data_IF_482507294577
#
_entry.id   IF_482507294577
#
_cell.length_a   1.000
_cell.length_b   1.000
_cell.length_c   1.000
_cell.angle_alpha   90.00
_cell.angle_beta   90.00
_cell.angle_gamma   90.00
#
_symmetry.space_group_name_H-M   'P 1'
#
loop_
_entity.id
_entity.type
_entity.pdbx_description
1 polymer ?
#
# COMPACT_ATOMS: atom_id res chain seq x y z
N UNK A 1 -6.22 18.47 -54.60
CA UNK A 1 -4.53 19.12 -54.15
C UNK A 1 -5.07 20.16 -53.53
N UNK A 2 -5.01 20.91 -53.54
CA UNK A 2 -4.99 22.62 -52.56
C UNK A 2 -6.13 22.66 -51.71
N UNK A 3 -7.32 22.28 -51.45
CA UNK A 3 -7.83 22.08 -50.76
C UNK A 3 -7.12 21.35 -49.24
N UNK A 4 -6.39 20.30 -49.79
CA UNK A 4 -5.96 19.19 -48.31
C UNK A 4 -4.58 20.16 -47.67
N UNK A 5 -3.84 20.69 -48.36
CA UNK A 5 -2.69 21.66 -48.30
C UNK A 5 -3.68 23.07 -47.60
N UNK A 6 -4.96 24.04 -47.59
CA UNK A 6 -5.40 24.25 -46.50
C UNK A 6 -5.83 23.84 -45.34
N UNK A 7 -6.04 22.38 -45.48
CA UNK A 7 -6.52 21.68 -44.15
C UNK A 7 -5.34 21.53 -43.53
N UNK A 8 -4.08 20.77 -43.90
CA UNK A 8 -2.90 20.66 -43.42
C UNK A 8 -2.13 22.02 -42.77
N UNK A 9 -2.39 23.13 -43.20
CA UNK A 9 -1.87 24.73 -42.85
C UNK A 9 -2.88 25.25 -41.69
N UNK A 10 -4.31 24.87 -41.79
CA UNK A 10 -5.17 24.76 -40.68
C UNK A 10 -5.08 24.53 -39.10
N UNK A 11 -4.30 22.92 -39.29
CA UNK A 11 -4.15 21.87 -38.32
C UNK A 11 -2.93 22.57 -37.84
N UNK A 12 -1.88 22.84 -38.71
CA UNK A 12 -0.80 23.23 -38.41
C UNK A 12 -0.26 24.74 -37.69
N UNK A 13 -1.03 25.29 -37.66
CA UNK A 13 -1.84 26.69 -37.16
C UNK A 13 -2.34 26.61 -35.72
N UNK A 14 -3.41 25.97 -36.05
CA UNK A 14 -4.15 25.66 -34.41
C UNK A 14 -3.25 25.06 -33.58
N UNK A 15 -2.46 24.11 -33.96
CA UNK A 15 -1.33 23.23 -32.99
C UNK A 15 -0.26 24.05 -32.69
N UNK A 16 -0.08 24.92 -33.14
CA UNK A 16 1.43 26.21 -32.68
C UNK A 16 0.66 27.08 -31.99
N UNK A 17 -0.74 27.65 -32.61
CA UNK A 17 -1.67 28.34 -31.69
C UNK A 17 -2.05 27.89 -30.04
N UNK A 18 -2.16 26.99 -29.92
CA UNK A 18 -2.20 26.10 -28.83
C UNK A 18 -0.95 25.99 -28.05
N UNK A 19 0.17 25.60 -28.62
CA UNK A 19 1.62 25.47 -27.96
C UNK A 19 1.90 27.05 -27.65
N UNK A 20 1.79 27.78 -28.60
CA UNK A 20 2.42 29.20 -27.76
C UNK A 20 1.54 29.88 -26.82
N UNK A 21 0.15 29.39 -26.73
CA UNK A 21 -0.65 30.05 -25.99
C UNK A 21 0.03 29.09 -24.57
N UNK A 22 0.39 27.96 -24.77
CA UNK A 22 0.24 27.39 -23.21
C UNK A 22 1.66 27.90 -22.95
N UNK A 23 2.88 28.07 -23.83
CA UNK A 23 3.80 28.51 -23.29
C UNK A 23 3.50 30.09 -22.53
N UNK A 24 3.67 30.93 -23.17
CA UNK A 24 3.19 32.02 -22.63
C UNK A 24 2.21 31.96 -21.05
N UNK A 25 1.21 31.30 -21.15
CA UNK A 25 0.58 31.37 -20.02
C UNK A 25 1.53 30.70 -18.79
N UNK A 26 2.25 29.07 -18.85
CA UNK A 26 3.37 28.95 -18.30
C UNK A 26 4.49 29.96 -17.74
N UNK A 27 4.55 30.66 -18.87
CA UNK A 27 6.06 32.18 -18.72
C UNK A 27 5.16 32.55 -17.49
N UNK A 28 3.76 33.34 -17.53
CA UNK A 28 2.64 34.66 -17.27
C UNK A 28 2.68 33.81 -15.55
N UNK A 29 2.43 32.37 -15.59
CA UNK A 29 2.00 31.80 -14.04
C UNK A 29 3.79 31.81 -13.05
N UNK A 30 4.51 31.46 -13.96
CA UNK A 30 5.92 31.23 -13.10
C UNK A 30 6.28 32.45 -12.77
N UNK A 31 5.69 33.68 -13.38
CA UNK A 31 6.05 35.39 -12.59
C UNK A 31 5.01 35.42 -11.32
N UNK A 32 4.68 34.69 -11.33
CA UNK A 32 2.80 35.35 -10.54
C UNK A 32 3.35 35.28 -9.11
N UNK A 33 3.37 36.11 -8.18
CA UNK A 33 3.76 35.87 -6.86
C UNK A 33 3.16 34.43 -5.89
N UNK A 34 2.03 33.83 -6.33
CA UNK A 34 1.05 33.20 -5.49
C UNK A 34 2.00 31.66 -6.37
N UNK A 35 2.31 31.46 -7.33
CA UNK A 35 3.15 30.42 -7.96
C UNK A 35 5.16 30.61 -7.63
N UNK A 36 4.98 31.63 -7.02
CA UNK A 36 6.58 31.59 -6.45
C UNK A 36 6.26 30.91 -4.82
N UNK A 37 5.29 31.05 -4.47
CA UNK A 37 5.09 30.66 -2.75
C UNK A 37 4.70 29.77 -3.16
N UNK A 38 4.02 28.83 -3.47
CA UNK A 38 4.06 27.86 -4.07
C UNK A 38 5.02 26.82 -4.61
N UNK A 39 6.25 27.52 -5.16
CA UNK A 39 7.57 26.85 -5.54
C UNK A 39 8.54 26.78 -4.35
N UNK A 40 8.06 27.79 -3.45
CA UNK A 40 9.01 27.86 -2.02
C UNK A 40 8.37 26.46 -1.15
N UNK A 41 7.33 26.51 -0.68
CA UNK A 41 6.79 25.64 -0.02
C UNK A 41 7.17 24.42 -1.28
N UNK A 42 6.41 23.77 -2.16
CA UNK A 42 7.36 22.88 -2.71
C UNK A 42 8.44 22.39 -2.58
N UNK A 43 9.36 23.11 -2.68
CA UNK A 43 10.65 22.60 -2.51
C UNK A 43 11.15 21.93 -0.71
N UNK A 44 10.26 22.66 0.25
CA UNK A 44 10.25 22.21 1.50
C UNK A 44 9.71 20.77 1.28
N UNK A 45 8.21 20.54 1.22
CA UNK A 45 7.52 19.53 1.46
C UNK A 45 7.66 18.87 0.51
N UNK A 46 8.32 18.75 -0.43
CA UNK A 46 8.36 17.63 -1.59
C UNK A 46 8.93 16.53 -1.39
N UNK A 47 8.29 14.98 -0.92
CA UNK A 47 9.75 13.79 -0.66
C UNK A 47 9.56 12.92 -1.86
N UNK A 48 11.07 13.04 -2.25
CA UNK A 48 11.72 12.03 -3.10
C UNK A 48 10.82 10.18 -3.15
N UNK A 49 10.64 9.74 -4.21
CA UNK A 49 10.32 8.38 -3.86
C UNK A 49 11.92 7.89 -3.07
N UNK A 50 11.56 6.87 -2.43
CA UNK A 50 12.69 5.65 -1.88
C UNK A 50 12.19 4.53 -2.25
N UNK A 51 13.31 4.38 -3.36
CA UNK A 51 13.60 3.12 -4.52
C UNK A 51 13.17 1.98 -3.39
N UNK A 52 12.57 0.48 -3.98
CA UNK A 52 12.57 -1.08 -3.25
C UNK A 52 13.72 -1.47 -4.01
N UNK A 53 13.88 -2.43 -4.04
CA UNK A 53 15.21 -3.34 -4.56
C UNK A 53 15.08 -5.28 -4.21
N UNK A 54 14.97 -5.60 -4.89
CA UNK A 54 15.02 -7.13 -5.80
C UNK A 54 16.56 -7.73 -5.08
N UNK A 55 16.00 -9.19 -4.17
CA UNK A 55 16.63 -9.80 -4.15
C UNK A 55 16.86 -11.63 -4.15
N UNK A 56 17.47 -12.21 -4.22
CA UNK A 56 17.24 -13.54 -4.00
C UNK A 56 15.96 -14.47 -3.97
N UNK A 57 15.59 -13.44 -2.25
CA UNK A 57 14.42 -14.28 -2.17
C UNK A 57 13.13 -13.58 -2.12
N UNK A 58 13.44 -12.29 -3.02
CA UNK A 58 12.08 -11.49 -3.58
C UNK A 58 12.02 -10.05 -3.54
N UNK A 59 11.03 -9.26 -3.36
CA UNK A 59 11.20 -8.17 -3.86
C UNK A 59 10.99 -7.08 -2.32
N UNK A 60 11.75 -6.02 -1.88
CA UNK A 60 11.11 -4.84 -1.23
C UNK A 60 11.18 -4.10 -2.20
N UNK A 61 9.61 -3.58 -1.77
CA UNK A 61 8.59 -2.05 -1.97
C UNK A 61 9.68 -1.32 -1.90
N UNK A 62 9.28 0.04 -2.87
CA UNK A 62 9.65 1.22 -2.65
C UNK A 62 8.96 2.06 -1.86
N UNK A 63 8.93 3.33 -1.56
CA UNK A 63 7.96 3.73 -0.62
C UNK A 63 7.36 5.05 -1.59
N UNK A 64 6.63 5.10 -2.41
CA UNK A 64 6.30 6.43 -3.43
C UNK A 64 6.60 7.91 -2.97
N UNK A 65 7.36 8.83 -3.43
CA UNK A 65 6.98 10.42 -3.36
C UNK A 65 5.89 11.08 -3.14
N UNK A 66 5.95 12.03 -2.50
CA UNK A 66 5.22 13.22 -2.83
C UNK A 66 5.48 14.48 -2.87
N UNK A 67 4.14 14.93 -4.20
CA UNK A 67 5.19 16.16 -4.45
C UNK A 67 3.60 17.15 -4.87
N UNK A 68 4.00 18.17 -4.42
CA UNK A 68 2.78 19.62 -4.97
C UNK A 68 2.44 19.65 -6.69
N UNK A 69 0.97 19.29 -6.61
CA UNK A 69 0.62 19.50 -7.91
C UNK A 69 0.33 21.19 -7.94
N UNK A 70 1.27 21.62 -8.75
CA UNK A 70 0.98 23.42 -8.35
C UNK A 70 0.36 23.54 -9.79
N UNK A 71 -0.56 22.60 -10.92
CA UNK A 71 -1.55 23.38 -11.50
C UNK A 71 -2.91 22.98 -10.88
N UNK A 72 -2.59 22.08 -9.90
CA UNK A 72 -4.11 21.93 -9.08
C UNK A 72 -4.34 23.20 -7.70
N UNK A 73 -3.18 23.36 -7.16
CA UNK A 73 -2.54 24.19 -5.68
C UNK A 73 -2.89 25.44 -6.28
N UNK A 74 -2.61 25.75 -7.53
CA UNK A 74 -2.77 27.18 -8.10
C UNK A 74 -4.24 27.46 -8.22
N UNK A 75 -4.93 26.82 -8.72
CA UNK A 75 -6.00 27.06 -9.29
C UNK A 75 -7.19 27.05 -8.44
N UNK A 76 -7.07 26.26 -7.16
CA UNK A 76 -7.14 26.49 -5.76
C UNK A 76 -7.37 27.65 -5.29
N UNK A 77 -5.71 27.86 -5.27
CA UNK A 77 -5.82 29.53 -4.49
C UNK A 77 -5.75 31.00 -5.83
N UNK A 78 -6.11 30.56 -6.86
CA UNK A 78 -6.18 31.71 -7.47
C UNK A 78 -7.66 32.49 -7.37
N UNK A 79 -6.63 34.25 -6.96
CA UNK A 79 -7.37 35.31 -6.58
C UNK A 79 -7.58 35.21 -4.82
N UNK A 80 -6.36 34.48 -4.21
CA UNK A 80 -6.58 34.70 -2.58
C UNK A 80 -4.92 34.36 -2.52
N UNK A 81 -4.68 34.39 -1.43
CA UNK A 81 -3.41 34.15 -0.57
C UNK A 81 -3.02 32.96 -0.56
N UNK A 82 -1.65 32.80 -0.56
CA UNK A 82 -1.09 30.95 -0.48
C UNK A 82 -1.80 30.71 0.84
N UNK A 83 -2.14 29.98 1.26
CA UNK A 83 -2.76 28.70 2.39
C UNK A 83 -2.07 27.32 2.33
N UNK A 84 -1.81 26.67 2.88
CA UNK A 84 -1.09 25.47 3.13
C UNK A 84 -2.26 24.56 2.84
N UNK A 85 -3.36 24.74 3.77
CA UNK A 85 -4.75 23.96 3.55
C UNK A 85 -5.28 23.57 2.04
N UNK A 86 -4.99 24.48 1.34
CA UNK A 86 -5.57 24.43 -0.19
C UNK A 86 -4.31 23.64 -1.18
N UNK A 87 -3.62 22.90 -0.69
CA UNK A 87 -1.82 22.53 -1.12
C UNK A 87 -2.65 21.30 -1.41
N UNK A 88 -2.38 21.04 -3.01
CA UNK A 88 -3.13 19.94 -3.55
C UNK A 88 -1.48 18.95 -4.00
N UNK A 89 -1.38 17.62 -3.67
CA UNK A 89 -0.32 16.72 -3.76
C UNK A 89 -0.47 16.07 -4.56
N UNK A 90 0.68 15.47 -5.43
CA UNK A 90 0.02 14.10 -6.44
C UNK A 90 0.98 13.03 -5.75
N UNK A 91 1.18 11.93 -6.17
CA UNK A 91 1.91 10.57 -5.46
C UNK A 91 3.14 10.60 -6.95
N UNK A 92 4.09 10.89 -6.65
CA UNK A 92 5.60 9.80 -7.27
C UNK A 92 5.51 8.69 -7.30
N UNK A 93 5.60 7.87 -7.95
CA UNK A 93 5.80 6.16 -7.73
C UNK A 93 7.29 6.16 -8.01
N UNK A 94 7.20 5.15 -7.63
CA UNK A 94 8.86 4.58 -7.42
C UNK A 94 8.76 3.34 -8.53
N UNK A 95 10.12 3.19 -9.29
CA UNK A 95 9.93 2.22 -10.64
C UNK A 95 9.60 0.80 -9.45
N UNK A 96 9.90 0.38 -8.38
CA UNK A 96 9.71 -1.11 -7.63
C UNK A 96 8.33 -0.98 -6.87
N UNK A 97 7.67 -0.63 -7.70
CA UNK A 97 6.12 -0.42 -6.66
C UNK A 97 5.39 -1.86 -6.73
N UNK A 98 4.47 -1.97 -5.87
CA UNK A 98 2.64 -2.84 -6.28
C UNK A 98 2.47 -3.16 -7.50
N UNK A 99 2.21 -2.03 -8.33
CA UNK A 99 1.96 -2.65 -9.56
C UNK A 99 3.34 -2.93 -10.54
N UNK A 100 4.43 -2.92 -10.77
CA UNK A 100 5.24 -2.54 -11.16
C UNK A 100 5.86 -4.38 -11.05
N UNK A 101 5.40 -5.34 -10.13
CA UNK A 101 5.75 -6.47 -9.68
C UNK A 101 4.77 -7.66 -10.14
N UNK A 102 5.32 -8.58 -11.28
CA UNK A 102 4.78 -9.22 -11.58
C UNK A 102 5.28 -10.56 -11.50
N UNK A 103 4.39 -11.85 -10.44
CA UNK A 103 5.40 -12.89 -10.54
C UNK A 103 6.60 -13.00 -9.61
N UNK A 104 6.37 -11.97 -8.91
CA UNK A 104 7.65 -12.29 -7.84
C UNK A 104 7.16 -12.33 -6.22
N UNK A 105 7.88 -12.61 -5.23
CA UNK A 105 7.21 -12.50 -4.16
C UNK A 105 7.58 -11.60 -3.22
N UNK A 106 6.91 -10.56 -2.74
CA UNK A 106 6.95 -9.06 -2.14
C UNK A 106 6.94 -10.33 -0.29
N UNK A 107 8.67 -9.91 -0.20
CA UNK A 107 9.02 -10.51 1.30
C UNK A 107 9.42 -8.87 1.98
N UNK A 108 9.21 -7.74 1.70
CA UNK A 108 8.97 -6.11 2.97
C UNK A 108 8.67 -5.41 2.38
N UNK A 109 7.58 -4.48 2.87
CA UNK A 109 7.60 -2.98 2.30
C UNK A 109 8.89 -2.45 2.64
N UNK A 110 8.50 -1.03 2.29
CA UNK A 110 9.66 -0.07 2.59
C UNK A 110 10.26 0.07 4.17
N UNK A 111 11.25 -0.13 4.18
CA UNK A 111 12.39 0.26 5.52
C UNK A 111 12.12 1.50 6.28
N UNK A 112 11.56 2.76 5.11
CA UNK A 112 11.45 4.08 5.41
C UNK A 112 10.22 4.30 5.93
N UNK A 113 9.51 3.42 6.21
CA UNK A 113 7.75 3.38 6.67
C UNK A 113 8.15 2.98 7.66
N UNK A 114 8.08 4.00 8.67
CA UNK A 114 7.80 3.17 10.46
C UNK A 114 6.93 2.75 11.03
N UNK A 115 6.79 1.46 10.02
CA UNK A 115 5.22 0.43 9.89
C UNK A 115 5.41 -0.72 9.91
N UNK A 116 4.89 -2.04 10.44
CA UNK A 116 4.84 -3.43 10.06
C UNK A 116 3.50 -4.02 9.66
N UNK A 117 3.35 -4.90 9.34
CA UNK A 117 2.27 -6.03 9.30
C UNK A 117 1.97 -7.12 9.78
N UNK A 118 1.16 -7.55 10.63
CA UNK A 118 0.56 -8.54 12.00
C UNK A 118 -0.24 -9.25 10.91
N UNK A 119 -0.10 -10.92 10.74
CA UNK A 119 -1.09 -11.43 10.57
C UNK A 119 -1.48 -12.48 11.40
N UNK A 120 -2.08 -13.09 11.43
CA UNK A 120 -3.25 -14.05 12.15
C UNK A 120 -3.48 -15.09 10.94
N UNK A 121 -2.87 -16.33 11.16
CA UNK A 121 -3.17 -17.98 10.74
C UNK A 121 -4.21 -17.83 11.54
N UNK A 122 -5.13 -18.17 11.00
CA UNK A 122 -6.89 -18.75 11.20
C UNK A 122 -6.69 -20.42 11.16
N UNK A 123 -6.82 -20.98 12.49
CA UNK A 123 -6.87 -22.65 12.07
C UNK A 123 -7.97 -23.19 12.71
N UNK A 124 -8.99 -23.41 13.34
CA UNK A 124 -10.13 -23.42 13.50
C UNK A 124 -11.42 -22.21 13.71
N UNK A 125 -10.91 -20.95 13.79
CA UNK A 125 -11.87 -19.85 14.07
C UNK A 125 -12.30 -19.61 15.23
N UNK A 126 -11.91 -20.52 16.38
CA UNK A 126 -12.93 -20.70 17.66
C UNK A 126 -12.27 -19.21 18.49
N UNK A 127 -10.93 -18.97 18.23
CA UNK A 127 -10.42 -17.59 19.11
C UNK A 127 -10.12 -16.16 18.10
N UNK A 128 -10.64 -16.20 17.10
CA UNK A 128 -10.50 -15.22 15.72
C UNK A 128 -11.31 -14.05 16.46
N UNK A 129 -12.48 -13.78 16.57
CA UNK A 129 -13.10 -12.85 17.38
C UNK A 129 -12.46 -12.15 18.43
N UNK A 130 -11.91 -13.31 19.53
CA UNK A 130 -11.40 -12.32 20.82
C UNK A 130 -10.07 -11.71 19.84
N UNK A 131 -8.97 -12.12 19.31
CA UNK A 131 -7.66 -11.76 19.09
C UNK A 131 -8.26 -10.29 18.52
N UNK A 132 -9.39 -10.42 17.33
CA UNK A 132 -9.43 -8.99 16.29
C UNK A 132 -9.58 -8.00 17.69
N UNK A 133 -10.67 -8.49 18.81
CA UNK A 133 -10.72 -7.40 19.33
C UNK A 133 -9.88 -7.17 19.90
N UNK A 134 -9.22 -7.46 20.34
CA UNK A 134 -7.50 -7.20 21.25
C UNK A 134 -6.98 -5.77 20.26
N UNK A 135 -6.90 -5.91 18.87
CA UNK A 135 -6.53 -5.24 17.94
C UNK A 135 -7.21 -4.26 18.08
N UNK A 136 -8.60 -3.81 18.02
CA UNK A 136 -9.84 -2.99 17.75
C UNK A 136 -9.68 -2.10 18.96
N UNK A 137 -9.30 -2.73 20.28
CA UNK A 137 -9.13 -2.12 21.76
C UNK A 137 -7.96 -1.08 21.38
N UNK A 138 -6.91 -1.18 20.62
CA UNK A 138 -5.71 -0.68 20.53
C UNK A 138 -5.74 0.06 19.45
N UNK A 139 -6.89 0.34 18.58
CA UNK A 139 -7.11 0.89 17.10
C UNK A 139 -5.98 0.73 16.57
N UNK A 140 -5.65 -0.45 16.40
CA UNK A 140 -4.57 -0.89 15.45
C UNK A 140 -5.30 -2.17 14.44
N UNK A 141 -4.96 -2.30 12.91
CA UNK A 141 -5.62 -3.31 12.16
C UNK A 141 -5.15 -4.90 11.70
N UNK A 142 -5.27 -5.77 11.67
CA UNK A 142 -4.97 -7.19 11.71
C UNK A 142 -4.82 -7.33 10.04
N UNK A 143 -3.90 -8.66 9.97
CA UNK A 143 -4.53 -9.13 8.57
C UNK A 143 -5.07 -10.61 8.97
N UNK A 144 -5.95 -11.45 8.36
CA UNK A 144 -6.57 -12.82 8.91
C UNK A 144 -6.23 -13.73 7.50
N UNK A 145 -5.35 -14.22 7.44
CA UNK A 145 -5.05 -15.94 6.89
C UNK A 145 -5.94 -16.73 6.97
N UNK A 146 -7.01 -17.06 5.84
CA UNK A 146 -7.42 -17.86 5.64
C UNK A 146 -7.38 -18.79 4.70
N UNK A 147 -7.74 -20.68 4.40
CA UNK A 147 -7.63 -21.20 3.51
C UNK A 147 -8.65 -21.86 3.23
N UNK A 148 -10.05 -21.39 3.59
CA UNK A 148 -11.09 -21.65 3.15
C UNK A 148 -12.58 -20.67 3.45
N UNK A 149 -13.38 -20.95 2.72
CA UNK A 149 -14.18 -19.68 2.65
C UNK A 149 -15.83 -19.88 3.48
N UNK A 150 -15.38 -21.26 4.70
CA UNK A 150 -16.46 -21.54 5.55
C UNK A 150 -17.33 -20.41 6.58
N UNK A 151 -16.17 -19.23 6.99
CA UNK A 151 -16.62 -18.36 7.61
C UNK A 151 -16.98 -16.59 6.82
N UNK A 152 -17.47 -16.88 5.62
CA UNK A 152 -17.22 -15.64 4.46
C UNK A 152 -18.01 -14.76 5.14
N UNK A 153 -19.02 -14.63 5.59
CA UNK A 153 -20.01 -13.67 6.17
C UNK A 153 -18.84 -12.88 7.28
N UNK A 154 -18.75 -13.73 8.00
CA UNK A 154 -17.69 -12.61 9.41
C UNK A 154 -16.17 -12.13 8.52
N UNK A 155 -15.89 -13.10 7.98
CA UNK A 155 -14.77 -12.46 6.80
C UNK A 155 -14.91 -10.87 6.46
N UNK A 156 -16.28 -11.19 5.94
CA UNK A 156 -16.66 -9.43 5.26
C UNK A 156 -17.19 -8.68 6.33
N UNK A 157 -17.11 -8.89 7.69
CA UNK A 157 -17.51 -7.85 8.91
C UNK A 157 -16.07 -7.45 9.24
N UNK A 158 -15.15 -8.21 9.22
CA UNK A 158 -13.72 -7.66 9.47
C UNK A 158 -13.27 -6.67 8.15
N UNK A 159 -13.46 -7.39 7.16
CA UNK A 159 -13.07 -6.31 5.65
C UNK A 159 -13.52 -4.94 6.09
N UNK A 160 -15.16 -5.23 6.81
CA UNK A 160 -15.88 -3.27 6.62
C UNK A 160 -15.10 -2.60 7.44
N UNK A 161 -14.78 -3.57 8.91
CA UNK A 161 -14.01 -2.74 9.80
C UNK A 161 -12.19 -2.34 9.49
N UNK A 162 -12.26 -2.45 8.05
CA UNK A 162 -10.88 -2.26 7.92
C UNK A 162 -9.35 -3.29 8.29
N UNK A 163 -10.10 -4.19 8.96
CA UNK A 163 -8.96 -5.32 9.11
C UNK A 163 -8.85 -6.01 7.30
N UNK A 164 -7.88 -6.99 7.12
CA UNK A 164 -7.82 -7.35 5.74
C UNK A 164 -7.71 -8.95 6.20
N UNK A 165 -8.18 -9.25 5.07
CA UNK A 165 -8.28 -11.19 5.08
C UNK A 165 -7.59 -11.06 3.48
N UNK A 166 -6.83 -12.03 3.56
CA UNK A 166 -6.11 -12.52 2.61
C UNK A 166 -5.92 -14.28 2.78
N UNK A 167 -5.65 -15.06 1.41
CA UNK A 167 -5.98 -16.37 1.14
C UNK A 167 -4.37 -17.05 1.71
N UNK A 168 -4.30 -18.18 2.10
CA UNK A 168 -3.13 -19.18 2.43
C UNK A 168 -1.92 -19.41 1.28
N UNK A 169 -2.95 -19.66 0.28
CA UNK A 169 -2.57 -19.93 -1.33
C UNK A 169 -2.18 -21.77 -1.06
N UNK A 170 -2.51 -22.68 0.14
CA UNK A 170 -2.97 -23.80 0.62
C UNK A 170 -3.56 -24.67 -0.30
N UNK A 171 -4.44 -24.06 -1.28
CA UNK A 171 -5.87 -24.54 -1.91
C UNK A 171 -6.05 -23.70 -3.01
N UNK A 172 -6.07 -24.37 -4.17
CA UNK A 172 -7.00 -23.86 -5.64
C UNK A 172 -8.50 -23.19 -5.62
N UNK A 173 -9.35 -24.05 -4.61
CA UNK A 173 -10.24 -24.38 -4.38
C UNK A 173 -11.22 -22.80 -5.12
N UNK A 174 -10.75 -22.23 -4.02
CA UNK A 174 -11.65 -20.85 -3.63
C UNK A 174 -11.01 -20.19 -4.09
N UNK A 175 -9.77 -19.34 -4.84
CA UNK A 175 -9.51 -18.58 -5.22
C UNK A 175 -10.17 -17.27 -5.74
N UNK A 176 -10.67 -17.91 -6.62
CA UNK A 176 -11.45 -17.25 -7.38
C UNK A 176 -13.20 -16.58 -7.07
N UNK A 177 -13.44 -17.42 -5.89
CA UNK A 177 -14.62 -17.18 -5.30
C UNK A 177 -14.62 -16.37 -4.20
N UNK A 178 -13.03 -16.46 -3.57
CA UNK A 178 -12.45 -15.46 -2.37
C UNK A 178 -12.43 -14.20 -3.25
N UNK A 179 -11.70 -13.60 -4.58
CA UNK A 179 -11.39 -12.59 -5.23
C UNK A 179 -12.84 -11.80 -5.56
N UNK A 180 -14.20 -12.70 -5.89
CA UNK A 180 -15.20 -12.03 -6.49
C UNK A 180 -16.08 -11.89 -4.91
N UNK A 181 -16.08 -12.71 -3.68
CA UNK A 181 -16.72 -12.09 -2.66
C UNK A 181 -16.55 -11.27 -2.01
N UNK A 182 -15.15 -10.96 -1.72
CA UNK A 182 -14.32 -10.17 -0.79
C UNK A 182 -14.26 -8.57 -1.19
N UNK A 183 -14.17 -8.88 -2.82
CA UNK A 183 -14.19 -7.39 -3.28
C UNK A 183 -12.94 -6.84 -2.93
N UNK A 184 -11.93 -6.97 -2.58
CA UNK A 184 -10.34 -6.26 -1.93
C UNK A 184 -9.75 -5.51 -3.10
N UNK A 185 -9.19 -4.12 -3.15
CA UNK A 185 -8.47 -3.90 -4.03
C UNK A 185 -7.36 -4.40 -4.56
N UNK A 186 -6.63 -5.10 -3.61
CA UNK A 186 -5.85 -5.75 -4.09
C UNK A 186 -5.84 -7.02 -3.59
N UNK A 187 -5.46 -8.00 -4.12
CA UNK A 187 -5.69 -9.19 -3.69
C UNK A 187 -4.27 -10.04 -3.42
N UNK A 188 -4.61 -10.63 -2.20
CA UNK A 188 -2.72 -11.45 -1.71
C UNK A 188 -3.33 -12.55 -1.19
N UNK A 189 -1.93 -13.55 -1.50
CA UNK A 189 -1.82 -14.67 -1.11
C UNK A 189 -0.46 -14.17 -0.15
N UNK A 190 0.20 -15.54 0.65
CA UNK A 190 0.95 -15.49 1.97
C UNK A 190 1.28 -16.78 1.80
N UNK A 191 3.02 -17.15 1.55
CA UNK A 191 3.85 -18.28 1.53
C UNK A 191 4.14 -18.15 3.09
N UNK A 192 3.54 -19.88 3.50
CA UNK A 192 3.96 -19.49 4.79
C UNK A 192 4.98 -20.84 5.05
N UNK A 193 5.32 -21.12 3.94
CA UNK A 193 6.34 -22.88 3.91
C UNK A 193 7.37 -22.38 2.73
N UNK A 194 8.62 -22.89 3.07
CA UNK A 194 9.93 -22.30 1.79
C UNK A 194 9.54 -23.27 0.69
N UNK A 195 8.90 -24.23 0.61
CA UNK A 195 8.31 -24.92 -0.58
C UNK A 195 6.80 -24.77 -1.21
N UNK A 196 6.19 -24.25 -0.85
CA UNK A 196 4.72 -23.88 -1.52
C UNK A 196 4.79 -22.97 -2.56
N UNK A 197 4.88 -23.78 -4.25
CA UNK A 197 4.73 -22.98 -4.95
C UNK A 197 3.07 -22.58 -5.21
N UNK A 198 3.56 -21.00 -5.32
CA UNK A 198 1.91 -20.61 -5.32
C UNK A 198 1.69 -19.87 -6.54
N UNK A 199 1.96 -20.87 -7.64
CA UNK A 199 1.26 -20.53 -8.74
C UNK A 199 0.12 -20.44 -9.01
N UNK A 200 -0.57 -20.90 -8.51
CA UNK A 200 -2.11 -20.71 -9.04
C UNK A 200 -2.63 -19.06 -8.05
N UNK A 201 -1.54 -18.67 -7.02
CA UNK A 201 -1.85 -17.12 -7.00
C UNK A 201 -1.17 -16.24 -7.95
N UNK A 202 -0.24 -16.08 -7.98
CA UNK A 202 -0.10 -15.60 -9.68
C UNK A 202 -1.16 -16.04 -10.99
N UNK A 203 -1.38 -17.34 -11.04
CA UNK A 203 -1.88 -17.25 -12.39
C UNK A 203 -3.42 -16.42 -12.40
N UNK A 204 -3.99 -15.88 -11.03
CA UNK A 204 -5.42 -15.83 -10.83
C UNK A 204 -4.59 -14.21 -10.48
N UNK A 205 -3.66 -13.38 -10.23
CA UNK A 205 -3.35 -12.39 -10.15
C UNK A 205 -3.61 -11.56 -9.21
N UNK A 206 -2.87 -12.79 -7.93
CA UNK A 206 -2.90 -12.19 -6.73
C UNK A 206 -1.03 -11.66 -6.46
N UNK A 207 -1.14 -10.58 -5.68
CA UNK A 207 0.04 -10.91 -5.11
C UNK A 207 0.93 -11.44 -3.94
N UNK A 208 1.98 -11.84 -4.06
CA UNK A 208 2.30 -13.20 -3.12
C UNK A 208 3.27 -12.55 -2.36
N UNK A 209 2.65 -12.69 -1.06
CA UNK A 209 3.87 -12.61 0.14
C UNK A 209 4.90 -13.73 0.87
N UNK A 210 5.47 -13.42 1.17
CA UNK A 210 6.83 -14.25 1.70
C UNK A 210 7.60 -14.06 3.03
N UNK A 211 7.17 -14.28 3.90
CA UNK A 211 8.13 -14.05 5.27
C UNK A 211 8.58 -15.10 6.19
N UNK A 212 9.99 -15.17 6.56
CA UNK A 212 10.33 -15.61 7.67
C UNK A 212 9.84 -15.48 9.44
N UNK A 213 9.36 -14.54 9.29
CA UNK A 213 8.68 -14.35 10.70
C UNK A 213 7.39 -15.04 11.26
N UNK A 214 7.41 -16.36 11.40
CA UNK A 214 6.35 -17.00 11.23
C UNK A 214 6.84 -17.79 12.70
N UNK A 215 5.59 -17.31 14.07
CA UNK A 215 5.80 -17.58 15.23
C UNK A 215 4.38 -18.70 15.43
N UNK A 216 4.60 -19.63 16.00
CA UNK A 216 3.79 -20.10 16.42
C UNK A 216 3.15 -20.26 18.66
N UNK A 217 4.68 -20.09 18.91
CA UNK A 217 4.42 -19.51 20.36
C UNK A 217 5.28 -18.45 20.54
N UNK A 218 5.17 -18.14 21.97
CA UNK A 218 6.40 -17.36 22.41
C UNK A 218 6.73 -15.51 21.47
N UNK A 219 5.27 -14.73 20.89
CA UNK A 219 5.13 -14.37 19.97
C UNK A 219 5.68 -12.86 20.67
N UNK A 220 5.84 -12.60 21.55
CA UNK A 220 5.96 -11.33 22.23
C UNK A 220 7.70 -11.36 22.33
N UNK A 221 8.43 -12.51 22.68
CA UNK A 221 10.05 -12.47 22.94
C UNK A 221 10.75 -12.79 21.35
N UNK A 222 9.79 -13.88 20.10
CA UNK A 222 10.54 -13.75 19.07
C UNK A 222 9.95 -12.83 18.52
N UNK A 223 9.10 -11.70 18.50
CA UNK A 223 9.17 -10.61 17.91
C UNK A 223 10.12 -9.45 18.02
N UNK A 224 9.90 -9.05 19.34
CA UNK A 224 10.86 -8.33 20.20
C UNK A 224 12.64 -8.87 19.84
N UNK A 225 12.91 -10.17 19.60
CA UNK A 225 14.33 -10.43 19.21
C UNK A 225 14.81 -10.01 17.79
N UNK A 226 13.45 -9.87 16.87
CA UNK A 226 13.46 -9.77 15.18
C UNK A 226 12.91 -8.55 14.66
N UNK A 227 12.41 -7.55 15.06
CA UNK A 227 11.57 -6.27 15.12
C UNK A 227 12.16 -5.14 14.26
N UNK A 228 12.00 -5.51 12.92
CA UNK A 228 12.64 -4.23 11.57
C UNK A 228 11.24 -3.86 11.23
N UNK A 229 11.58 -2.27 10.74
CA UNK A 229 10.51 -1.89 10.28
C UNK A 229 10.22 -2.84 8.45
N UNK A 230 8.96 -2.47 8.26
CA UNK A 230 8.33 -2.84 6.74
C UNK A 230 8.27 -4.44 7.18
N UNK A 231 8.46 -5.23 8.19
CA UNK A 231 8.60 -6.49 8.24
C UNK A 231 6.83 -7.04 8.31
N UNK A 232 6.56 -8.30 7.75
CA UNK A 232 5.80 -9.23 7.98
C UNK A 232 5.63 -10.28 9.09
N UNK A 233 4.91 -10.14 9.98
CA UNK A 233 4.74 -11.00 11.25
C UNK A 233 3.28 -11.69 11.26
N UNK A 234 3.40 -13.42 11.15
CA UNK A 234 2.13 -14.12 10.99
C UNK A 234 2.79 -15.11 12.31
N UNK A 235 1.55 -14.76 13.07
CA UNK A 235 0.89 -15.38 14.20
C UNK A 235 -0.05 -16.75 14.13
N UNK A 236 -0.12 -17.73 14.49
CA UNK A 236 -1.17 -18.32 14.93
C UNK A 236 -2.47 -18.52 15.80
N UNK A 237 -3.56 -18.79 15.26
CA UNK A 237 -4.50 -18.40 16.24
C UNK A 237 -4.54 -19.52 17.14
N UNK A 238 -4.18 -19.15 18.70
CA UNK A 238 -3.74 -20.16 19.42
C UNK A 238 -4.75 -19.11 20.85
N UNK A 239 -4.47 -19.75 22.23
CA UNK A 239 -4.54 -19.04 23.15
C UNK A 239 -3.19 -18.33 23.68
N UNK A 240 -1.64 -18.54 23.04
CA UNK A 240 -0.66 -18.12 23.44
C UNK A 240 -1.00 -16.87 22.96
N UNK A 241 -1.20 -16.83 21.24
CA UNK A 241 -1.27 -15.24 20.67
C UNK A 241 -2.18 -14.73 21.58
N UNK A 242 -3.31 -14.92 21.61
CA UNK A 242 -4.54 -14.07 22.51
C UNK A 242 -3.85 -13.31 23.70
N UNK A 243 -3.05 -14.40 24.86
CA UNK A 243 -2.49 -14.40 25.99
C UNK A 243 -1.55 -12.76 25.67
N UNK A 244 -0.63 -12.77 24.64
CA UNK A 244 0.74 -12.31 24.60
C UNK A 244 0.74 -11.00 23.40
N UNK A 245 -0.74 -10.84 22.57
CA UNK A 245 -0.74 -9.87 21.99
C UNK A 245 -0.94 -8.23 22.19
N UNK A 246 -1.99 -8.57 22.97
CA UNK A 246 -1.93 -6.70 24.03
C UNK A 246 -0.25 -6.18 24.21
N UNK A 247 0.46 -6.78 24.83
CA UNK A 247 1.72 -6.73 25.26
C UNK A 247 2.92 -6.12 24.23
N UNK A 248 2.55 -7.24 23.36
CA UNK A 248 3.29 -7.00 21.91
C UNK A 248 2.69 -5.76 20.96
N UNK A 249 1.74 -5.55 20.82
CA UNK A 249 0.73 -4.51 20.16
C UNK A 249 1.39 -2.97 20.97
N UNK A 250 1.64 -3.14 22.58
CA UNK A 250 2.07 -1.98 23.23
C UNK A 250 3.44 -1.64 23.26
N UNK A 251 4.10 -2.81 22.55
CA UNK A 251 5.90 -2.84 22.95
C UNK A 251 6.09 -2.38 21.60
N UNK A 252 5.17 -2.84 20.54
CA UNK A 252 5.98 -2.36 18.69
C UNK A 252 5.48 -0.45 19.19
N UNK A 253 4.45 -0.13 19.54
CA UNK A 253 3.70 1.08 19.42
C UNK A 253 4.94 1.81 20.39
N UNK A 254 5.77 1.40 21.54
CA UNK A 254 6.63 2.00 22.35
C UNK A 254 7.27 2.33 21.60
N UNK A 255 7.81 1.56 20.56
CA UNK A 255 9.27 1.69 19.70
C UNK A 255 9.20 2.98 18.53
N UNK A 256 7.67 3.47 18.43
CA UNK A 256 7.35 4.47 17.62
C UNK A 256 7.02 3.59 16.13
N UNK A 257 6.77 2.63 16.11
CA UNK A 257 6.01 1.40 15.22
C UNK A 257 4.77 1.33 14.85
N UNK A 258 4.30 1.80 13.84
CA UNK A 258 2.37 1.63 13.56
C UNK A 258 2.33 0.36 13.04
N UNK A 259 1.56 -0.30 13.56
CA UNK A 259 0.86 -1.69 13.01
C UNK A 259 -0.27 -1.18 12.18
N UNK A 260 0.06 -1.68 10.74
CA UNK A 260 -1.22 -1.46 9.44
C UNK A 260 -1.59 -2.78 9.23
N UNK A 261 -2.56 -2.73 8.62
CA UNK A 261 -3.06 -3.39 7.03
C UNK A 261 -1.97 -4.08 6.29
N UNK A 262 -2.39 -4.81 5.42
CA UNK A 262 -0.91 -4.88 4.30
C UNK A 262 -1.63 -3.80 3.30
N UNK A 263 -2.07 -3.82 2.73
CA UNK A 263 -2.54 -2.22 1.68
C UNK A 263 -1.55 -1.19 2.10
N UNK A 264 -1.69 -0.65 3.13
CA UNK A 264 -0.91 0.30 3.67
C UNK A 264 0.17 0.40 4.10
N UNK A 265 0.73 -0.99 4.29
CA UNK A 265 2.11 -1.19 4.28
C UNK A 265 2.88 -0.69 2.90
N UNK A 266 2.10 -1.64 2.21
CA UNK A 266 2.97 -1.88 0.91
C UNK A 266 2.32 -0.81 -0.33
N UNK A 267 1.76 0.53 -0.17
CA UNK A 267 1.43 1.81 -0.46
C UNK A 267 2.85 2.35 0.04
#
# INVERSE_FOLDING_TARGET
MKKYFEYIGLIIFTGFGFFYTNKVTDLMNNKDPLMIEIKEFASNNNTLCKEGYVTNEGVVLGKNGKEVDYTLTYSNMQGKKFDELDVVYKEVDCKINLSSIKDNYIIKGNESKNMISIFIKINDNSLVKDIVNVFDKNNVKVNLIVNNLNNINEYISYVKNRHYVLYSGESNKDLKEFKSTLNLENNFCISLYNNSTLDNCFKNNFYVLKTNNIYKDNILYNTKANLEKGEFYVFYENKNTLEEISALIKFIKGKNIDIVNINRLLE
#
